data_IF_897262165813
#
_entry.id   IF_897262165813
#
_cell.length_a   1.000
_cell.length_b   1.000
_cell.length_c   1.000
_cell.angle_alpha   90.00
_cell.angle_beta   90.00
_cell.angle_gamma   90.00
#
_symmetry.space_group_name_H-M   'P 1'
#
loop_
_entity.id
_entity.type
_entity.pdbx_description
1 polymer ?
#
# COMPACT_ATOMS: atom_id res chain seq x y z
N UNK A 1 -19.39 51.37 -5.39
CA UNK A 1 -19.20 52.99 -5.26
C UNK A 1 -17.55 53.29 -4.68
N UNK A 2 -16.90 53.67 -5.79
CA UNK A 2 -15.38 53.90 -5.56
C UNK A 2 -15.20 55.09 -4.42
N UNK A 3 -13.79 54.44 -3.83
CA UNK A 3 -13.31 55.30 -2.90
C UNK A 3 -11.71 54.51 -2.74
N UNK A 4 -10.85 55.73 -3.50
CA UNK A 4 -9.44 54.96 -3.52
C UNK A 4 -9.02 56.70 -3.27
N UNK A 5 -7.61 56.76 -2.65
CA UNK A 5 -7.00 58.03 -2.40
C UNK A 5 -5.71 57.57 -1.56
N UNK A 6 -4.81 57.94 -2.64
CA UNK A 6 -2.99 57.97 -2.13
C UNK A 6 -2.87 59.41 -1.30
N UNK A 7 -1.33 58.91 -0.58
CA UNK A 7 -0.15 59.90 -0.53
C UNK A 7 0.62 59.17 -0.28
N UNK A 8 2.16 58.86 -0.90
CA UNK A 8 3.21 59.72 -1.12
C UNK A 8 4.08 60.09 0.40
N UNK A 9 5.13 60.07 0.05
CA UNK A 9 6.64 59.61 -0.47
C UNK A 9 7.70 60.02 0.04
N UNK A 10 8.84 59.52 -0.18
CA UNK A 10 10.34 59.44 -0.22
C UNK A 10 10.64 58.77 0.99
N UNK A 11 11.53 57.49 0.94
CA UNK A 11 13.12 57.56 0.08
C UNK A 11 14.01 57.75 0.38
N UNK A 12 15.07 56.44 0.81
CA UNK A 12 16.17 56.22 -0.43
C UNK A 12 16.84 54.80 -0.27
N UNK A 13 17.48 54.06 -1.35
CA UNK A 13 17.84 53.26 -1.55
C UNK A 13 18.46 52.16 -1.04
N UNK A 14 19.16 50.62 -1.42
CA UNK A 14 19.52 50.35 -2.07
C UNK A 14 19.17 48.82 -2.09
N UNK A 15 19.55 48.34 -3.10
CA UNK A 15 19.48 46.69 -3.82
C UNK A 15 18.63 45.56 -3.59
N UNK A 16 18.10 45.22 -4.92
CA UNK A 16 17.29 44.46 -5.34
C UNK A 16 17.06 42.75 -5.12
N UNK A 17 15.98 42.18 -4.38
CA UNK A 17 15.43 41.49 -5.03
C UNK A 17 14.25 41.35 -4.67
N UNK A 18 13.74 41.05 -6.05
CA UNK A 18 11.99 40.98 -6.72
C UNK A 18 11.68 39.82 -5.82
N UNK A 19 10.68 40.52 -4.31
CA UNK A 19 9.37 39.61 -4.02
C UNK A 19 8.54 39.75 -5.32
N UNK A 20 7.83 39.03 -5.80
CA UNK A 20 6.83 38.84 -6.47
C UNK A 20 6.72 37.34 -7.19
N UNK A 21 5.46 36.72 -6.76
CA UNK A 21 5.10 35.55 -7.35
C UNK A 21 5.18 34.11 -6.23
N UNK A 22 4.51 34.04 -5.07
CA UNK A 22 4.65 32.90 -4.48
C UNK A 22 3.12 32.20 -4.83
N UNK A 23 3.38 32.07 -6.18
CA UNK A 23 2.18 31.12 -7.03
C UNK A 23 2.30 29.62 -6.22
N UNK A 24 0.97 29.03 -4.86
CA UNK A 24 0.95 27.95 -4.54
C UNK A 24 0.51 26.90 -5.90
N UNK A 25 1.30 26.45 -6.36
CA UNK A 25 1.41 25.30 -7.52
C UNK A 25 2.85 24.64 -7.10
N UNK A 26 3.04 23.68 -6.37
CA UNK A 26 3.97 22.93 -6.61
C UNK A 26 3.59 21.70 -6.79
N UNK A 27 3.35 21.65 -7.87
CA UNK A 27 2.87 20.72 -9.06
C UNK A 27 3.95 18.97 -8.33
N UNK A 28 3.26 18.31 -8.04
CA UNK A 28 3.94 17.10 -6.87
C UNK A 28 4.58 16.07 -8.01
N UNK A 29 4.27 16.23 -9.52
CA UNK A 29 5.12 15.54 -11.04
C UNK A 29 6.58 16.56 -10.45
N UNK A 30 6.65 17.17 -10.16
CA UNK A 30 8.32 17.48 -10.16
C UNK A 30 9.36 17.20 -10.12
N UNK A 31 8.70 16.80 -8.30
CA UNK A 31 9.90 15.90 -7.87
C UNK A 31 10.12 14.33 -8.02
N UNK A 32 9.76 14.38 -8.87
CA UNK A 32 9.62 12.67 -9.53
C UNK A 32 10.64 12.53 -10.84
N UNK A 33 11.21 13.65 -11.57
CA UNK A 33 11.62 13.82 -12.60
C UNK A 33 12.81 14.96 -12.51
N UNK A 34 13.82 14.60 -11.84
CA UNK A 34 15.22 15.21 -12.07
C UNK A 34 16.82 14.90 -12.85
N UNK A 35 16.56 15.01 -14.06
CA UNK A 35 17.68 14.13 -14.54
C UNK A 35 19.08 14.65 -14.27
N UNK A 36 19.69 14.43 -13.48
CA UNK A 36 21.13 14.50 -13.30
C UNK A 36 22.41 14.64 -14.36
N UNK A 37 21.86 15.37 -15.68
CA UNK A 37 23.19 14.81 -16.44
C UNK A 37 24.80 15.41 -15.53
N UNK A 38 25.29 14.19 -14.88
CA UNK A 38 26.90 14.37 -14.87
C UNK A 38 27.49 13.51 -15.99
N UNK A 39 28.48 14.22 -16.60
CA UNK A 39 29.19 13.67 -17.95
C UNK A 39 30.07 12.58 -16.96
N UNK A 40 30.98 12.03 -18.28
CA UNK A 40 31.92 11.01 -18.26
C UNK A 40 32.06 10.25 -17.14
N UNK A 41 32.77 9.03 -17.66
CA UNK A 41 33.09 8.20 -18.72
C UNK A 41 32.75 6.45 -19.01
N UNK A 42 33.22 5.92 -20.24
CA UNK A 42 32.89 4.81 -20.75
C UNK A 42 33.60 3.45 -20.33
N UNK A 43 33.14 2.47 -19.16
CA UNK A 43 32.76 0.94 -18.74
C UNK A 43 32.05 0.93 -18.10
N UNK A 44 31.28 -0.34 -19.24
CA UNK A 44 30.13 -1.48 -18.88
C UNK A 44 28.95 -0.95 -18.84
N UNK A 45 27.79 -1.46 -19.33
CA UNK A 45 26.51 -0.94 -19.30
C UNK A 45 25.95 -1.28 -18.20
N UNK A 46 25.63 -0.44 -17.27
CA UNK A 46 24.65 -1.06 -16.43
C UNK A 46 23.43 -0.16 -16.89
N UNK A 47 22.29 -1.31 -16.94
CA UNK A 47 21.10 -0.70 -17.53
C UNK A 47 20.43 0.33 -16.83
N UNK A 48 20.05 1.10 -17.83
CA UNK A 48 19.40 2.74 -17.44
C UNK A 48 18.15 2.42 -16.51
N UNK A 49 17.49 0.94 -16.76
CA UNK A 49 16.57 0.74 -16.70
C UNK A 49 15.57 1.31 -14.97
N UNK A 50 16.07 1.50 -14.03
CA UNK A 50 15.78 1.45 -12.58
C UNK A 50 15.63 2.37 -12.65
N UNK A 51 15.44 3.78 -12.92
CA UNK A 51 15.67 5.23 -12.20
C UNK A 51 14.24 5.84 -12.55
N UNK A 52 13.11 5.32 -13.37
CA UNK A 52 11.73 6.06 -13.47
C UNK A 52 10.28 5.39 -12.80
N UNK A 53 10.60 4.14 -12.07
CA UNK A 53 9.70 3.99 -11.49
C UNK A 53 9.70 4.04 -9.90
N UNK A 54 8.88 5.32 -9.61
CA UNK A 54 8.14 5.30 -7.67
C UNK A 54 7.21 5.92 -7.63
N UNK A 55 6.06 4.46 -7.54
CA UNK A 55 5.03 4.57 -6.58
C UNK A 55 5.23 4.78 -5.15
N UNK A 56 4.69 6.00 -3.99
CA UNK A 56 5.37 6.60 -2.94
C UNK A 56 5.15 5.82 -1.80
N UNK A 57 3.67 5.30 -2.28
CA UNK A 57 3.58 4.19 -0.78
C UNK A 57 3.97 2.78 -1.24
N UNK A 58 4.08 2.39 -2.65
CA UNK A 58 4.07 0.86 -2.15
C UNK A 58 5.53 0.65 -2.65
N UNK A 59 6.49 1.44 -3.17
CA UNK A 59 7.65 1.17 -3.90
C UNK A 59 8.58 0.94 -2.81
N UNK A 60 8.72 1.43 -1.33
CA UNK A 60 9.40 0.84 -0.57
C UNK A 60 9.43 -0.25 0.08
N UNK A 61 8.23 -1.24 -0.21
CA UNK A 61 8.16 -2.15 0.12
C UNK A 61 8.10 -3.37 -0.74
N UNK A 62 8.05 -3.00 -2.01
CA UNK A 62 8.48 -3.63 -3.08
C UNK A 62 10.07 -4.00 -3.49
N UNK A 63 10.67 -2.77 -2.93
CA UNK A 63 11.87 -2.62 -3.05
C UNK A 63 12.90 -3.76 -2.36
N UNK A 64 12.42 -3.76 -1.02
CA UNK A 64 12.30 -4.58 -0.20
C UNK A 64 12.42 -6.36 -0.42
N UNK A 65 11.82 -6.98 -1.22
CA UNK A 65 11.18 -8.10 -2.16
C UNK A 65 12.44 -9.02 -2.48
N UNK A 66 12.58 -10.35 -2.65
CA UNK A 66 13.69 -10.68 -2.80
C UNK A 66 14.03 -10.68 -4.87
N UNK A 67 15.06 -10.56 -5.01
CA UNK A 67 15.43 -10.05 -6.38
C UNK A 67 14.94 -10.69 -7.62
N UNK A 68 14.56 -11.94 -7.38
CA UNK A 68 13.36 -12.56 -8.42
C UNK A 68 11.81 -12.02 -8.64
N UNK A 69 11.27 -11.58 -7.88
CA UNK A 69 10.32 -11.03 -7.59
C UNK A 69 10.26 -9.70 -7.63
N UNK A 70 11.33 -8.87 -7.15
CA UNK A 70 11.33 -7.33 -7.29
C UNK A 70 10.86 -6.85 -8.63
N UNK A 71 11.34 -7.15 -10.01
CA UNK A 71 10.64 -6.46 -11.33
C UNK A 71 9.74 -7.38 -11.63
N UNK A 72 8.84 -8.43 -11.93
CA UNK A 72 7.99 -9.34 -11.93
C UNK A 72 6.68 -8.37 -10.96
N UNK A 73 6.58 -8.46 -9.30
CA UNK A 73 5.68 -7.78 -9.27
C UNK A 73 5.34 -6.03 -9.38
N UNK A 74 6.83 -5.33 -9.43
CA UNK A 74 7.07 -4.07 -9.90
C UNK A 74 5.76 -3.80 -11.26
N UNK A 75 6.36 -4.70 -11.85
CA UNK A 75 5.58 -4.03 -13.76
C UNK A 75 4.23 -5.06 -13.59
N UNK A 76 3.80 -5.75 -12.63
CA UNK A 76 2.72 -6.01 -12.81
C UNK A 76 1.83 -4.80 -11.43
N UNK A 77 2.21 -4.22 -10.54
CA UNK A 77 1.42 -3.19 -10.00
C UNK A 77 1.47 -2.14 -11.47
N UNK A 78 2.98 -1.96 -12.31
CA UNK A 78 2.00 -0.75 -12.92
C UNK A 78 1.29 -0.89 -14.05
N UNK A 79 1.12 -2.28 -14.66
CA UNK A 79 0.19 -3.27 -15.14
C UNK A 79 -1.24 -2.69 -14.58
N UNK A 80 -1.23 -2.83 -13.29
CA UNK A 80 -2.66 -2.84 -13.04
C UNK A 80 -3.39 -1.53 -12.55
N UNK A 81 -2.11 -0.58 -12.08
CA UNK A 81 -2.42 0.78 -12.08
C UNK A 81 -2.55 1.29 -13.66
N UNK A 82 -2.00 1.03 -13.89
CA UNK A 82 -2.53 1.82 -16.08
C UNK A 82 -3.81 1.14 -16.28
N UNK A 83 -4.35 0.64 -16.01
CA UNK A 83 -6.15 -0.28 -15.98
C UNK A 83 -6.66 0.29 -14.71
N UNK A 84 -6.37 0.66 -13.97
CA UNK A 84 -7.12 1.42 -12.64
C UNK A 84 -7.31 2.91 -13.30
N UNK A 85 -6.32 3.56 -14.44
CA UNK A 85 -5.71 4.81 -14.01
C UNK A 85 -7.19 5.02 -15.47
N UNK A 86 -7.88 3.75 -16.22
CA UNK A 86 -8.30 4.10 -17.07
C UNK A 86 -9.40 3.95 -16.71
N UNK A 87 -10.22 3.24 -15.95
CA UNK A 87 -11.27 2.61 -15.17
C UNK A 87 -11.95 3.83 -14.24
N UNK A 88 -11.05 4.49 -13.46
CA UNK A 88 -11.04 5.58 -12.42
C UNK A 88 -11.69 7.17 -13.19
N UNK A 89 -11.12 7.14 -14.68
CA UNK A 89 -11.42 8.48 -15.63
C UNK A 89 -12.84 8.55 -15.89
N UNK A 90 -13.31 9.02 -15.47
CA UNK A 90 -14.94 9.53 -15.35
C UNK A 90 -15.00 10.40 -16.59
N UNK A 91 -13.94 10.60 -17.61
CA UNK A 91 -14.24 11.96 -18.62
C UNK A 91 -13.89 10.94 -20.35
N UNK A 92 -13.74 9.60 -20.04
CA UNK A 92 -13.90 8.32 -21.32
C UNK A 92 -14.95 8.12 -20.72
N UNK A 93 -16.00 7.85 -22.33
CA UNK A 93 -16.72 7.23 -22.55
C UNK A 93 -16.88 5.91 -22.93
N UNK A 94 -18.47 5.35 -22.40
CA UNK A 94 -18.02 3.93 -22.08
C UNK A 94 -17.57 3.26 -23.55
N UNK A 95 -18.40 3.51 -24.60
CA UNK A 95 -17.73 2.67 -25.65
C UNK A 95 -16.65 3.36 -25.98
N UNK A 96 -16.21 3.60 -25.33
CA UNK A 96 -14.24 3.84 -25.44
C UNK A 96 -13.69 3.23 -24.53
N UNK A 97 -14.03 2.76 -23.48
CA UNK A 97 -13.38 2.50 -21.89
C UNK A 97 -13.67 0.88 -21.85
N UNK A 98 -14.90 0.78 -22.52
CA UNK A 98 -15.38 -0.95 -22.28
C UNK A 98 -14.04 -1.65 -22.82
N UNK A 99 -13.90 -1.45 -24.30
CA UNK A 99 -13.01 -2.18 -25.32
C UNK A 99 -11.60 -2.03 -24.51
N UNK A 100 -11.52 -0.73 -24.45
CA UNK A 100 -9.72 -0.32 -23.59
C UNK A 100 -10.02 -1.20 -22.27
N UNK A 101 -10.50 -1.70 -21.32
CA UNK A 101 -10.77 -2.87 -20.41
C UNK A 101 -10.77 -4.04 -20.54
N UNK A 102 -11.58 -4.67 -21.54
CA UNK A 102 -11.39 -5.75 -21.91
C UNK A 102 -10.46 -6.49 -22.80
N UNK A 103 -9.85 -5.68 -23.91
CA UNK A 103 -8.72 -5.74 -24.39
C UNK A 103 -6.95 -5.21 -23.44
N UNK A 104 -7.02 -4.89 -22.41
CA UNK A 104 -6.37 -4.33 -22.13
C UNK A 104 -4.75 -5.32 -21.95
N UNK A 105 -4.92 -6.60 -21.85
CA UNK A 105 -4.15 -7.49 -21.83
C UNK A 105 -3.56 -7.82 -23.01
N UNK A 106 -4.28 -7.62 -24.24
CA UNK A 106 -4.00 -7.57 -25.56
C UNK A 106 -2.65 -6.37 -26.05
N UNK A 107 -2.83 -5.41 -25.51
CA UNK A 107 -1.85 -4.26 -25.43
C UNK A 107 -0.85 -4.79 -24.45
N UNK A 108 -0.43 -5.38 -23.79
CA UNK A 108 0.71 -6.03 -23.20
C UNK A 108 1.72 -6.45 -24.17
N UNK A 109 0.84 -7.31 -25.47
CA UNK A 109 1.79 -7.99 -26.48
C UNK A 109 1.67 -7.28 -27.65
N UNK A 110 2.03 -5.63 -27.54
CA UNK A 110 1.55 -4.64 -28.56
C UNK A 110 2.80 -3.86 -28.60
N UNK A 111 4.10 -3.89 -28.87
CA UNK A 111 5.13 -2.86 -28.55
C UNK A 111 5.12 -1.61 -28.99
N UNK A 112 5.49 -0.71 -28.66
CA UNK A 112 5.44 0.66 -28.37
C UNK A 112 3.77 1.29 -28.21
N UNK A 113 2.95 0.10 -27.31
CA UNK A 113 1.61 1.12 -27.16
C UNK A 113 1.46 1.70 -25.82
N UNK A 114 0.99 2.93 -25.92
CA UNK A 114 0.56 4.10 -25.50
C UNK A 114 -0.89 4.52 -25.43
N UNK A 115 -1.33 5.28 -24.24
CA UNK A 115 -2.56 6.10 -24.43
C UNK A 115 -2.26 7.32 -23.98
N UNK A 116 -2.86 7.99 -24.26
CA UNK A 116 -3.05 9.75 -23.71
C UNK A 116 -4.53 10.22 -23.85
N UNK A 117 -5.82 9.62 -23.81
CA UNK A 117 -6.95 9.87 -23.67
C UNK A 117 -7.44 9.68 -22.77
N UNK A 118 -6.77 10.09 -21.34
CA UNK A 118 -7.24 10.36 -19.84
C UNK A 118 -7.39 12.51 -20.12
N UNK A 119 -7.90 12.49 -19.13
CA UNK A 119 -8.02 13.92 -18.98
C UNK A 119 -6.65 14.56 -18.48
N UNK A 120 -6.53 15.84 -18.66
CA UNK A 120 -4.80 16.07 -18.59
C UNK A 120 -4.71 16.19 -16.76
N UNK A 121 -5.60 16.19 -15.99
CA UNK A 121 -5.65 16.29 -13.97
C UNK A 121 -5.76 15.10 -14.00
N UNK A 122 -5.79 14.06 -14.56
CA UNK A 122 -5.47 12.74 -14.35
C UNK A 122 -4.35 12.17 -13.55
N UNK A 123 -3.93 11.92 -12.22
CA UNK A 123 -2.67 11.93 -11.54
C UNK A 123 -2.16 10.96 -12.20
N UNK A 124 -2.54 9.90 -12.38
CA UNK A 124 -1.20 8.88 -13.29
C UNK A 124 -1.12 8.36 -14.65
N UNK A 125 -2.41 9.28 -15.14
CA UNK A 125 -1.77 9.84 -16.94
C UNK A 125 -0.46 9.27 -17.29
N UNK A 126 0.56 10.09 -16.78
CA UNK A 126 2.03 9.63 -17.20
C UNK A 126 2.47 8.32 -17.75
N UNK A 127 2.22 7.40 -16.76
CA UNK A 127 2.26 5.82 -16.83
C UNK A 127 1.55 5.44 -18.05
N UNK A 128 0.41 5.62 -18.49
CA UNK A 128 -0.31 5.33 -19.35
C UNK A 128 0.30 6.18 -20.89
N UNK A 129 0.64 7.00 -21.00
CA UNK A 129 1.64 7.96 -21.75
C UNK A 129 2.86 7.13 -22.05
N UNK A 130 3.57 6.77 -21.23
CA UNK A 130 4.94 6.15 -21.16
C UNK A 130 4.94 4.73 -20.88
N UNK A 131 3.40 3.63 -21.43
CA UNK A 131 3.39 2.91 -21.04
C UNK A 131 3.90 1.85 -21.74
N UNK A 132 4.45 1.92 -22.91
CA UNK A 132 5.68 1.37 -23.93
C UNK A 132 6.86 0.78 -23.20
N UNK A 133 7.05 1.71 -21.74
CA UNK A 133 8.32 1.06 -21.25
C UNK A 133 7.86 0.04 -20.19
N UNK A 134 6.80 0.06 -19.46
CA UNK A 134 5.83 -1.57 -19.07
C UNK A 134 6.14 -2.61 -19.69
N UNK A 135 5.86 -2.21 -20.94
CA UNK A 135 5.51 -3.13 -22.02
C UNK A 135 6.68 -3.70 -22.30
N UNK A 136 7.89 -3.24 -22.45
CA UNK A 136 9.19 -3.62 -22.37
C UNK A 136 10.03 -4.31 -21.71
N UNK A 137 9.60 -3.98 -20.06
CA UNK A 137 10.52 -4.57 -19.08
C UNK A 137 9.02 -6.06 -18.71
N UNK A 138 7.96 -6.26 -18.96
CA UNK A 138 7.05 -7.39 -18.98
C UNK A 138 7.72 -8.32 -20.04
N UNK A 139 8.08 -8.04 -21.34
CA UNK A 139 9.01 -8.68 -21.82
C UNK A 139 9.97 -9.37 -21.55
N UNK A 140 10.55 -8.46 -20.22
CA UNK A 140 12.01 -9.28 -20.25
C UNK A 140 11.91 -10.27 -18.99
N UNK A 141 10.82 -10.48 -18.53
CA UNK A 141 10.04 -11.42 -17.41
C UNK A 141 10.08 -12.91 -17.38
N UNK A 142 9.86 -13.64 -16.91
CA UNK A 142 9.69 -15.09 -17.43
C UNK A 142 8.43 -15.51 -18.09
N UNK A 143 8.76 -16.59 -19.11
CA UNK A 143 7.05 -16.63 -19.38
C UNK A 143 6.18 -17.48 -18.57
N UNK A 144 6.45 -17.66 -17.64
CA UNK A 144 5.00 -18.35 -16.26
C UNK A 144 5.07 -16.52 -15.69
N UNK A 145 5.72 -15.58 -15.10
CA UNK A 145 5.73 -14.31 -15.03
C UNK A 145 4.41 -13.94 -15.84
N UNK A 146 4.19 -13.49 -17.16
CA UNK A 146 3.87 -13.50 -18.09
C UNK A 146 2.62 -13.89 -18.27
N UNK A 147 2.30 -15.27 -18.27
CA UNK A 147 1.64 -15.32 -17.84
C UNK A 147 0.16 -15.75 -16.73
N UNK A 148 0.83 -15.51 -15.36
CA UNK A 148 0.00 -15.13 -14.65
C UNK A 148 -0.34 -13.72 -14.59
N UNK A 149 0.68 -12.27 -15.31
CA UNK A 149 0.21 -11.38 -15.37
C UNK A 149 -1.10 -10.99 -16.13
N UNK A 150 -0.97 -11.81 -17.61
CA UNK A 150 -1.85 -11.56 -18.52
C UNK A 150 -2.97 -12.21 -18.37
N UNK A 151 -3.20 -13.10 -17.33
CA UNK A 151 -4.17 -13.66 -17.07
C UNK A 151 -5.45 -13.38 -15.85
N UNK A 152 -4.40 -12.02 -15.30
CA UNK A 152 -5.11 -11.13 -13.94
C UNK A 152 -5.58 -10.29 -14.83
N UNK A 153 -4.90 -9.73 -15.33
CA UNK A 153 -5.06 -8.33 -16.21
C UNK A 153 -6.64 -8.45 -17.11
N UNK A 154 -6.85 -9.71 -17.54
CA UNK A 154 -7.74 -9.99 -18.28
C UNK A 154 -9.28 -9.84 -17.28
N UNK A 155 -8.68 -10.90 -16.48
CA UNK A 155 -9.81 -11.13 -15.09
C UNK A 155 -9.84 -9.80 -14.67
N UNK A 156 -9.56 -9.21 -13.99
CA UNK A 156 -9.87 -7.24 -13.58
C UNK A 156 -10.55 -6.85 -14.72
N UNK A 157 -9.57 -6.27 -15.82
CA UNK A 157 -10.08 -5.78 -16.96
C UNK A 157 -11.64 -5.93 -17.34
N UNK A 158 -11.94 -7.27 -17.32
CA UNK A 158 -13.62 -7.74 -17.52
C UNK A 158 -14.26 -7.11 -16.52
N UNK A 159 -13.63 -7.60 -15.37
CA UNK A 159 -14.84 -7.22 -14.56
C UNK A 159 -14.81 -5.62 -13.86
N UNK A 160 -14.04 -5.02 -13.99
CA UNK A 160 -14.07 -3.23 -14.40
C UNK A 160 -15.11 -3.24 -15.55
N UNK A 161 -14.72 -3.44 -16.93
CA UNK A 161 -15.68 -3.56 -17.97
C UNK A 161 -17.05 -3.71 -17.30
N UNK A 162 -17.50 -4.98 -16.83
CA UNK A 162 -18.93 -5.28 -16.32
C UNK A 162 -19.45 -4.28 -15.04
N UNK A 163 -18.57 -3.84 -14.28
CA UNK A 163 -19.11 -2.60 -13.45
C UNK A 163 -19.41 -1.05 -13.97
N UNK A 164 -18.49 -0.50 -14.79
CA UNK A 164 -18.50 0.57 -15.69
C UNK A 164 -19.75 0.09 -16.49
N UNK A 165 -20.24 -0.90 -17.62
CA UNK A 165 -21.57 -0.72 -18.34
C UNK A 165 -22.62 -1.30 -17.12
N UNK A 166 -22.27 -1.61 -15.96
CA UNK A 166 -23.69 -1.71 -15.25
C UNK A 166 -24.17 0.51 -14.45
N UNK A 167 -22.99 0.78 -13.98
CA UNK A 167 -23.10 2.28 -13.29
C UNK A 167 -23.60 2.69 -14.87
N UNK A 168 -23.37 3.12 -16.35
CA UNK A 168 -23.61 3.49 -17.06
C UNK A 168 -25.38 3.45 -17.83
N UNK A 169 -25.66 2.01 -17.04
CA UNK A 169 -27.43 1.60 -17.30
C UNK A 169 -28.38 2.18 -16.25
N UNK A 170 -27.36 3.35 -15.31
CA UNK A 170 -28.44 3.38 -14.09
C UNK A 170 -28.75 3.20 -13.23
N UNK A 171 -27.96 2.06 -12.74
CA UNK A 171 -27.55 1.34 -11.48
C UNK A 171 -25.98 1.31 -11.15
N UNK A 172 -25.66 2.30 -11.14
CA UNK A 172 -24.15 2.63 -10.58
C UNK A 172 -23.83 2.40 -9.02
N UNK A 173 -24.78 2.05 -8.28
CA UNK A 173 -24.43 1.57 -6.78
C UNK A 173 -24.14 0.01 -6.86
N UNK A 174 -23.41 -0.43 -5.78
CA UNK A 174 -23.45 -1.78 -5.57
C UNK A 174 -24.94 -1.62 -4.57
N UNK A 175 -25.54 -2.80 -4.46
CA UNK A 175 -26.64 -3.33 -4.14
C UNK A 175 -26.85 -3.92 -2.71
N UNK A 176 -26.35 -5.14 -3.01
CA UNK A 176 -25.86 -6.35 -1.66
C UNK A 176 -24.36 -6.17 -1.57
N UNK A 177 -24.48 -6.75 -0.40
CA UNK A 177 -22.88 -7.10 0.48
C UNK A 177 -22.07 -8.23 -0.68
N UNK A 178 -22.68 -8.99 -0.82
CA UNK A 178 -22.47 -9.92 -2.06
C UNK A 178 -21.93 -9.64 -3.34
N UNK A 179 -22.47 -8.66 -3.95
CA UNK A 179 -21.97 -7.33 -5.04
C UNK A 179 -21.08 -7.03 -4.77
N UNK A 180 -20.70 -6.12 -3.53
CA UNK A 180 -19.92 -5.54 -2.74
C UNK A 180 -18.49 -6.35 -2.83
N UNK A 181 -18.17 -7.91 -2.37
CA UNK A 181 -17.33 -8.58 -2.09
C UNK A 181 -16.91 -8.90 -3.50
N UNK A 182 -17.74 -9.28 -4.59
CA UNK A 182 -17.90 -9.16 -6.03
C UNK A 182 -16.51 -8.11 -6.70
N UNK A 183 -17.48 -6.79 -6.09
CA UNK A 183 -16.24 -5.89 -6.94
C UNK A 183 -15.35 -5.86 -5.92
N UNK A 184 -15.24 -6.18 -4.74
CA UNK A 184 -13.56 -5.93 -4.15
C UNK A 184 -13.05 -7.04 -4.49
N UNK A 185 -13.25 -8.10 -4.97
CA UNK A 185 -12.55 -8.97 -5.72
C UNK A 185 -11.94 -9.30 -6.52
N UNK A 186 -12.89 -8.24 -7.71
CA UNK A 186 -12.47 -7.70 -9.38
C UNK A 186 -11.12 -6.64 -8.63
N UNK A 187 -11.42 -6.06 -8.51
CA UNK A 187 -10.43 -4.95 -8.37
C UNK A 187 -9.38 -4.77 -7.38
N UNK A 188 -9.31 -6.17 -6.73
CA UNK A 188 -8.14 -6.23 -5.60
C UNK A 188 -7.54 -7.74 -5.27
N UNK A 189 -8.83 -8.56 -5.07
CA UNK A 189 -9.09 -10.02 -4.68
C UNK A 189 -7.63 -10.68 -5.38
N UNK A 190 -8.49 -10.48 -7.21
CA UNK A 190 -8.00 -11.18 -8.18
C UNK A 190 -6.13 -10.74 -7.69
N UNK A 191 -6.02 -9.52 -7.54
CA UNK A 191 -4.39 -9.21 -7.60
C UNK A 191 -3.76 -9.78 -6.43
N UNK A 192 -4.56 -10.46 -5.16
CA UNK A 192 -4.19 -11.06 -4.12
C UNK A 192 -3.72 -12.79 -4.61
N UNK A 193 -4.82 -13.18 -5.48
CA UNK A 193 -4.59 -14.48 -6.59
C UNK A 193 -3.06 -14.37 -7.06
N UNK A 194 -3.21 -13.33 -8.06
CA UNK A 194 -1.48 -13.02 -9.35
C UNK A 194 -0.58 -13.11 -8.25
N UNK A 195 -0.16 -12.04 -7.47
CA UNK A 195 0.77 -12.37 -6.31
C UNK A 195 1.05 -13.37 -5.43
N UNK A 196 -0.29 -14.02 -5.34
CA UNK A 196 0.57 -15.49 -4.78
C UNK A 196 0.30 -16.91 -5.69
N UNK A 197 -0.18 -16.54 -6.77
CA UNK A 197 0.59 -17.22 -8.13
C UNK A 197 2.51 -17.23 -8.62
N UNK A 198 2.39 -16.01 -8.25
CA UNK A 198 4.06 -14.94 -8.48
C UNK A 198 5.11 -15.92 -7.39
N UNK A 199 4.46 -15.90 -6.25
CA UNK A 199 5.51 -16.14 -5.21
C UNK A 199 5.65 -17.93 -5.06
N UNK A 200 4.70 -18.26 -5.60
CA UNK A 200 4.79 -20.03 -5.84
C UNK A 200 5.61 -20.29 -6.98
N UNK A 201 5.44 -19.87 -8.28
CA UNK A 201 6.19 -19.92 -9.45
C UNK A 201 7.56 -19.54 -9.11
N UNK A 202 7.79 -18.27 -8.10
CA UNK A 202 9.78 -18.43 -8.04
C UNK A 202 9.77 -18.90 -6.74
N UNK A 203 9.14 -20.66 -6.22
CA UNK A 203 9.70 -21.10 -5.02
C UNK A 203 9.67 -20.50 -3.46
N UNK A 204 8.61 -18.52 -3.71
CA UNK A 204 9.20 -18.56 -2.62
C UNK A 204 7.75 -18.73 -1.72
N UNK A 205 6.98 -18.67 -2.17
CA UNK A 205 5.65 -18.97 -1.21
C UNK A 205 5.51 -20.83 -0.97
N UNK A 206 4.55 -20.88 -0.68
CA UNK A 206 3.88 -22.81 -0.51
C UNK A 206 2.79 -23.58 -1.54
N UNK A 207 3.15 -23.96 -1.82
CA UNK A 207 2.15 -24.61 -3.22
C UNK A 207 1.02 -24.55 -3.08
N UNK A 208 0.79 -24.92 -1.61
CA UNK A 208 -0.80 -24.80 -0.88
C UNK A 208 -1.52 -23.83 -0.84
N UNK A 209 -0.84 -22.70 -0.76
CA UNK A 209 -1.46 -21.40 -0.75
C UNK A 209 -2.46 -21.15 -1.88
N UNK A 210 -2.30 -21.82 -3.15
CA UNK A 210 -2.94 -21.94 -4.22
C UNK A 210 -4.47 -22.10 -4.17
N UNK A 211 -4.53 -23.19 -3.19
CA UNK A 211 -5.59 -24.15 -3.10
C UNK A 211 -6.50 -23.52 -1.93
N UNK A 212 -5.72 -22.09 -1.34
CA UNK A 212 -6.59 -21.65 0.02
C UNK A 212 -7.17 -20.28 -0.72
N UNK A 213 -8.36 -20.49 -1.77
CA UNK A 213 -8.92 -19.18 -2.47
C UNK A 213 -9.59 -18.43 -1.29
N UNK A 214 -10.00 -18.47 -0.47
CA UNK A 214 -10.36 -17.82 0.38
C UNK A 214 -9.25 -16.73 1.27
N UNK A 215 -8.17 -17.25 1.35
CA UNK A 215 -7.20 -16.36 1.79
C UNK A 215 -6.38 -15.46 1.81
N UNK A 216 -6.05 -15.49 0.19
CA UNK A 216 -5.54 -14.28 -0.65
C UNK A 216 -6.41 -13.12 -1.24
N UNK A 217 -7.96 -13.84 -1.08
CA UNK A 217 -9.08 -13.18 -1.92
C UNK A 217 -9.28 -12.10 -0.19
N UNK A 218 -9.16 -12.74 0.74
CA UNK A 218 -9.35 -12.32 2.16
C UNK A 218 -8.51 -10.58 2.29
N UNK A 219 -7.41 -11.12 1.91
CA UNK A 219 -5.88 -10.39 2.12
C UNK A 219 -6.26 -9.36 1.03
N UNK A 220 -6.77 -9.22 -0.27
CA UNK A 220 -7.16 -7.99 -0.95
C UNK A 220 -8.58 -7.28 -0.84
N UNK A 221 -9.49 -8.59 -0.16
CA UNK A 221 -10.78 -7.49 0.02
C UNK A 221 -10.37 -6.53 1.33
N UNK A 222 -9.78 -6.66 2.46
CA UNK A 222 -9.24 -6.40 3.62
C UNK A 222 -8.42 -4.90 3.40
N UNK A 223 -7.66 -4.89 2.10
CA UNK A 223 -7.01 -3.57 1.81
C UNK A 223 -8.14 -2.58 1.38
N UNK A 224 -8.90 -3.46 -0.18
CA UNK A 224 -10.12 -2.75 -0.95
C UNK A 224 -10.99 -1.97 -0.32
N UNK A 225 -11.86 -2.80 0.78
CA UNK A 225 -12.88 -2.34 1.92
C UNK A 225 -12.10 -1.07 2.61
N UNK A 226 -11.09 -1.30 2.99
CA UNK A 226 -10.77 -0.39 3.45
C UNK A 226 -10.33 1.05 2.77
N UNK A 227 -10.14 1.23 1.97
CA UNK A 227 -9.98 2.00 0.86
C UNK A 227 -11.20 2.79 0.65
N UNK A 228 -12.43 1.72 0.45
CA UNK A 228 -13.73 2.25 0.09
C UNK A 228 -14.33 3.31 1.46
N UNK A 229 -14.24 2.57 2.26
CA UNK A 229 -13.78 3.34 3.69
C UNK A 229 -13.67 4.55 4.03
N UNK A 230 -12.50 4.66 3.83
CA UNK A 230 -11.69 5.93 4.15
C UNK A 230 -12.12 6.88 2.84
N UNK A 231 -12.37 6.27 1.32
CA UNK A 231 -11.90 7.68 0.72
C UNK A 231 -13.79 8.09 0.36
N UNK A 232 -14.52 7.44 1.44
CA UNK A 232 -16.50 7.94 0.98
C UNK A 232 -16.41 9.00 0.55
N UNK A 233 -16.03 10.01 1.18
CA UNK A 233 -16.22 11.63 0.70
C UNK A 233 -15.35 11.98 -0.91
N UNK A 234 -13.80 11.62 -0.73
CA UNK A 234 -13.87 11.78 -2.41
C UNK A 234 -14.55 11.06 -3.19
N UNK A 235 -15.32 9.77 -2.93
CA UNK A 235 -16.32 9.57 -3.93
C UNK A 235 -16.98 10.00 -4.10
N UNK A 236 -17.53 10.55 -3.27
CA UNK A 236 -18.98 11.06 -3.52
C UNK A 236 -19.07 12.31 -3.71
N UNK A 237 -17.94 13.31 -3.89
CA UNK A 237 -17.44 14.19 -4.81
C UNK A 237 -17.10 14.13 -5.94
N UNK A 238 -16.91 13.04 -6.31
CA UNK A 238 -16.65 12.36 -7.91
C UNK A 238 -17.79 11.74 -8.58
N UNK A 239 -19.20 11.34 -7.34
CA UNK A 239 -20.42 11.40 -7.84
C UNK A 239 -20.10 9.59 -7.97
N UNK A 240 -19.08 8.70 -7.16
CA UNK A 240 -19.09 7.20 -7.14
C UNK A 240 -19.74 6.75 -5.72
N UNK A 241 -20.07 5.87 -5.76
CA UNK A 241 -21.01 4.80 -4.98
C UNK A 241 -20.01 3.20 -4.62
N UNK A 242 -19.59 3.34 -3.74
CA UNK A 242 -19.46 1.77 -3.61
C UNK A 242 -19.65 1.21 -2.33
N UNK A 243 -20.22 2.35 -1.42
CA UNK A 243 -21.03 1.36 -0.08
C UNK A 243 -22.07 0.78 -0.28
N UNK A 244 -22.43 -0.80 -0.26
CA UNK A 244 -23.41 -1.41 -0.64
C UNK A 244 -24.66 -0.72 -0.11
N UNK A 245 -25.81 -0.48 -0.92
CA UNK A 245 -27.22 -0.25 -0.74
C UNK A 245 -27.66 -0.84 0.71
N UNK A 246 -27.27 -2.15 0.74
CA UNK A 246 -28.28 -2.58 2.14
C UNK A 246 -27.74 -2.79 2.80
N UNK A 247 -26.39 -2.04 2.88
CA UNK A 247 -25.84 -1.74 4.40
C UNK A 247 -26.66 -0.36 4.78
N UNK A 248 -26.17 0.46 4.04
CA UNK A 248 -26.13 2.43 4.20
C UNK A 248 -28.13 2.36 4.50
N UNK A 249 -28.62 1.83 3.37
CA UNK A 249 -30.18 1.78 3.49
C UNK A 249 -30.58 1.54 5.05
N UNK A 250 -30.53 0.97 5.47
CA UNK A 250 -30.41 0.58 7.00
C UNK A 250 -30.60 1.97 8.02
N UNK A 251 -29.78 2.81 7.43
CA UNK A 251 -29.60 4.27 8.32
C UNK A 251 -29.99 5.51 7.75
N UNK A 252 -30.14 5.40 6.52
CA UNK A 252 -30.68 6.49 6.09
C UNK A 252 -31.31 6.54 4.55
N UNK A 253 -31.83 7.53 3.97
CA UNK A 253 -33.06 6.65 2.76
C UNK A 253 -32.45 7.21 1.93
N UNK A 254 -31.40 8.55 1.13
CA UNK A 254 -30.73 8.24 0.51
C UNK A 254 -29.32 8.58 0.48
N UNK A 255 -28.37 7.98 -0.42
CA UNK A 255 -26.35 7.83 0.03
C UNK A 255 -26.19 9.04 0.39
N UNK A 256 -26.88 10.02 -0.30
CA UNK A 256 -26.55 11.58 0.28
C UNK A 256 -26.17 12.03 1.47
N UNK A 257 -27.88 11.77 2.11
CA UNK A 257 -27.50 12.10 3.29
C UNK A 257 -27.16 11.73 4.38
N UNK A 258 -26.23 10.73 4.45
CA UNK A 258 -24.65 10.26 5.26
C UNK A 258 -23.92 11.46 5.26
N UNK A 259 -24.04 13.01 4.51
CA UNK A 259 -22.64 13.56 4.66
C UNK A 259 -23.54 15.14 4.53
N UNK A 260 -24.51 15.13 5.05
CA UNK A 260 -25.41 15.92 5.98
C UNK A 260 -25.05 16.18 7.54
N UNK A 261 -25.00 17.34 8.08
CA UNK A 261 -24.60 17.35 9.46
C UNK A 261 -25.69 16.92 10.65
N UNK A 262 -27.03 17.00 10.21
CA UNK A 262 -27.66 16.62 10.98
C UNK A 262 -27.97 14.76 11.15
N UNK A 263 -27.17 13.86 10.07
CA UNK A 263 -27.62 12.97 10.23
C UNK A 263 -26.19 12.04 10.41
N UNK A 264 -24.75 13.23 10.59
CA UNK A 264 -23.96 12.58 11.23
C UNK A 264 -24.20 11.04 12.22
N UNK A 265 -24.84 11.14 13.15
CA UNK A 265 -24.45 9.79 14.05
C UNK A 265 -25.33 8.82 13.20
N UNK A 266 -26.39 8.85 12.77
CA UNK A 266 -27.01 7.54 11.64
C UNK A 266 -25.46 7.36 10.27
N UNK A 267 -24.77 8.30 10.14
CA UNK A 267 -23.47 8.04 9.18
C UNK A 267 -22.42 7.23 10.08
N UNK A 268 -22.15 7.74 11.08
CA UNK A 268 -21.39 7.33 12.03
C UNK A 268 -21.89 5.58 12.27
N UNK A 269 -23.10 5.34 12.50
CA UNK A 269 -23.59 3.75 12.91
C UNK A 269 -23.30 3.03 11.36
N UNK A 270 -23.59 3.79 10.28
CA UNK A 270 -22.88 3.39 8.57
C UNK A 270 -22.04 2.84 8.85
N UNK A 271 -20.56 3.48 9.15
CA UNK A 271 -19.34 3.64 8.83
C UNK A 271 -19.07 2.27 9.84
N UNK A 272 -20.01 2.10 11.17
CA UNK A 272 -19.27 0.84 11.86
C UNK A 272 -19.83 -0.14 11.38
N UNK A 273 -21.00 -0.22 10.81
CA UNK A 273 -21.34 -1.30 10.11
C UNK A 273 -20.27 -2.04 8.73
N UNK A 274 -19.79 -0.81 7.90
CA UNK A 274 -18.53 -0.68 7.07
C UNK A 274 -17.58 -1.37 7.65
N UNK A 275 -17.10 -0.95 8.64
CA UNK A 275 -16.18 -1.13 9.37
C UNK A 275 -16.35 -2.81 10.01
N UNK A 276 -16.96 -2.92 11.00
CA UNK A 276 -17.46 -4.06 11.09
C UNK A 276 -17.66 -5.34 9.39
N UNK A 277 -17.78 -5.04 8.69
CA UNK A 277 -17.83 -5.71 7.48
C UNK A 277 -16.13 -6.30 6.85
N UNK A 278 -15.49 -5.01 7.05
CA UNK A 278 -14.09 -5.20 6.31
C UNK A 278 -13.63 -6.39 7.96
N UNK A 279 -13.76 -6.18 8.89
CA UNK A 279 -12.97 -6.60 9.79
C UNK A 279 -13.29 -7.88 9.70
N UNK A 280 -14.60 -8.63 9.10
CA UNK A 280 -14.21 -9.89 8.81
C UNK A 280 -13.66 -10.86 7.75
N UNK A 281 -12.60 -10.31 7.33
CA UNK A 281 -11.52 -11.09 6.70
C UNK A 281 -9.99 -10.72 7.65
N UNK A 282 -9.61 -10.26 8.66
CA UNK A 282 -8.98 -10.32 9.35
C UNK A 282 -8.21 -11.49 10.13
N UNK A 283 -8.69 -12.46 10.11
CA UNK A 283 -8.30 -14.04 10.47
C UNK A 283 -7.83 -14.57 9.38
N UNK A 284 -8.52 -14.27 8.57
CA UNK A 284 -8.18 -14.77 7.17
C UNK A 284 -6.41 -14.24 6.84
N UNK A 285 -6.77 -13.06 7.03
CA UNK A 285 -5.41 -12.13 6.12
C UNK A 285 -4.21 -12.90 7.21
N UNK A 286 -4.45 -13.05 9.08
CA UNK A 286 -3.80 -13.67 9.56
C UNK A 286 -3.03 -15.17 8.54
N UNK A 287 -4.14 -15.99 8.70
CA UNK A 287 -3.87 -16.93 8.31
C UNK A 287 -3.66 -17.09 7.04
N UNK A 288 -3.23 -16.59 6.05
CA UNK A 288 -2.51 -16.22 4.86
C UNK A 288 -0.86 -16.31 5.65
N UNK A 289 -1.09 -14.71 6.08
CA UNK A 289 0.89 -14.52 6.92
C UNK A 289 1.43 -15.85 7.60
N UNK A 290 0.58 -16.64 8.11
CA UNK A 290 0.94 -18.16 8.53
C UNK A 290 1.74 -19.21 7.41
N UNK A 291 1.66 -19.11 6.17
CA UNK A 291 2.15 -19.49 5.37
C UNK A 291 2.66 -19.00 4.61
N UNK A 292 3.52 -17.84 4.33
CA UNK A 292 4.57 -17.38 4.07
C UNK A 292 6.10 -17.42 5.09
N UNK A 293 6.96 -17.77 4.41
CA UNK A 293 8.05 -18.22 4.87
C UNK A 293 9.23 -17.77 4.48
N UNK A 294 9.54 -16.74 3.25
CA UNK A 294 10.47 -16.05 2.69
C UNK A 294 9.96 -14.40 3.48
N UNK A 295 10.81 -13.52 4.07
CA UNK A 295 10.76 -12.90 5.19
C UNK A 295 10.26 -11.42 3.87
N UNK A 296 10.80 -11.56 2.88
CA UNK A 296 10.91 -10.28 2.06
C UNK A 296 9.08 -10.49 1.52
N UNK A 297 8.87 -11.57 0.72
CA UNK A 297 7.41 -12.21 0.78
C UNK A 297 6.37 -11.78 1.95
N UNK A 298 6.62 -12.28 3.13
CA UNK A 298 6.36 -11.51 4.53
C UNK A 298 5.81 -10.31 4.70
N UNK A 299 6.94 -9.57 4.85
CA UNK A 299 6.89 -8.11 4.97
C UNK A 299 6.36 -7.67 3.87
N UNK A 300 5.83 -7.80 2.47
CA UNK A 300 4.77 -7.33 1.81
C UNK A 300 4.06 -7.56 1.79
N UNK A 301 3.30 -8.59 2.48
CA UNK A 301 2.23 -9.26 2.56
C UNK A 301 1.16 -8.34 3.66
N UNK A 302 2.35 -8.28 5.32
CA UNK A 302 2.21 -8.09 6.18
C UNK A 302 2.29 -6.80 6.79
N UNK A 303 3.05 -5.56 6.28
CA UNK A 303 2.44 -4.37 6.18
C UNK A 303 1.60 -4.02 5.80
N UNK A 304 1.56 -4.15 4.39
CA UNK A 304 0.15 -3.61 4.52
C UNK A 304 -1.58 -4.00 5.14
N UNK A 305 -1.37 -4.70 5.17
CA UNK A 305 -2.50 -5.50 6.24
C UNK A 305 -2.09 -4.61 7.94
N UNK A 306 -1.27 -4.58 8.53
CA UNK A 306 -0.79 -3.76 9.99
C UNK A 306 -1.63 -2.28 9.55
N UNK A 307 -1.26 -1.69 8.36
CA UNK A 307 -2.01 -0.54 7.76
C UNK A 307 -3.30 -0.59 8.15
N UNK A 308 -3.91 -1.24 7.20
CA UNK A 308 -5.16 -1.35 7.10
C UNK A 308 -5.91 -1.64 8.41
N UNK A 309 -5.37 -2.34 9.47
CA UNK A 309 -5.59 -2.09 10.98
C UNK A 309 -5.87 -1.35 11.59
N UNK A 310 -4.84 -0.16 11.36
CA UNK A 310 -4.62 1.00 11.36
C UNK A 310 -5.88 1.83 11.27
N UNK A 311 -5.77 1.45 9.82
CA UNK A 311 -6.54 2.60 9.14
C UNK A 311 -8.23 2.64 9.28
N UNK A 312 -8.29 1.12 9.36
CA UNK A 312 -9.80 0.97 10.18
C UNK A 312 -10.13 1.23 11.45
N UNK A 313 -9.53 1.70 12.36
CA UNK A 313 -9.27 1.56 13.40
C UNK A 313 -9.63 3.63 13.78
N UNK A 314 -8.96 4.38 12.23
CA UNK A 314 -8.70 5.50 12.15
C UNK A 314 -10.44 5.80 11.47
N UNK A 315 -11.01 5.44 10.72
CA UNK A 315 -11.89 5.27 10.11
C UNK A 315 -13.13 4.88 11.08
N UNK A 316 -13.05 4.04 12.20
CA UNK A 316 -14.15 3.72 13.02
C UNK A 316 -14.85 4.76 14.16
N UNK A 317 -16.47 5.31 13.56
CA UNK A 317 -16.65 6.31 13.83
C UNK A 317 -16.26 7.49 14.01
N UNK A 318 -15.79 7.84 13.23
CA UNK A 318 -14.47 9.29 12.68
C UNK A 318 -15.59 10.20 11.70
N UNK A 319 -16.30 11.18 12.66
CA UNK A 319 -16.77 12.16 11.62
C UNK A 319 -16.27 12.78 10.58
N UNK A 320 -14.69 12.46 10.58
CA UNK A 320 -13.79 13.52 9.75
C UNK A 320 -13.48 12.15 7.87
N UNK A 321 -14.28 11.47 8.15
CA UNK A 321 -14.18 10.60 6.69
C UNK A 321 -14.95 11.04 6.16
N UNK A 322 -16.77 11.44 6.39
CA UNK A 322 -17.35 12.10 6.05
C UNK A 322 -17.26 13.95 5.26
N UNK A 323 -16.24 13.78 5.95
CA UNK A 323 -15.43 15.54 5.89
C UNK A 323 -14.40 15.73 4.74
N UNK A 324 -13.26 14.95 4.24
CA UNK A 324 -12.47 15.15 3.82
C UNK A 324 -11.85 13.70 3.69
N UNK A 325 -10.78 13.34 3.10
CA UNK A 325 -9.84 12.53 3.03
C UNK A 325 -8.93 12.28 4.24
N UNK A 326 -8.92 11.21 5.32
CA UNK A 326 -7.92 10.86 6.42
C UNK A 326 -6.97 10.08 5.99
N UNK A 327 -5.75 10.06 6.70
CA UNK A 327 -4.81 9.35 6.56
C UNK A 327 -4.08 9.38 7.88
N UNK A 328 -3.81 7.19 8.41
CA UNK A 328 -2.53 6.87 9.29
C UNK A 328 -1.29 8.50 9.24
N UNK A 329 -0.71 8.98 10.18
CA UNK A 329 0.39 9.49 10.52
C UNK A 329 1.79 9.10 9.57
N UNK A 330 2.39 9.80 8.79
CA UNK A 330 4.03 9.10 8.22
C UNK A 330 4.55 8.30 9.39
N UNK A 331 4.43 8.93 10.74
CA UNK A 331 4.97 8.19 12.32
C UNK A 331 4.50 6.65 12.45
N UNK A 332 3.06 6.81 12.34
CA UNK A 332 2.42 5.31 12.46
C UNK A 332 2.55 4.61 11.44
N UNK A 333 2.34 5.20 10.50
CA UNK A 333 3.07 4.38 9.35
C UNK A 333 4.43 3.85 9.21
N UNK A 334 5.59 4.34 9.56
CA UNK A 334 6.66 4.09 9.58
C UNK A 334 6.95 2.85 10.96
N UNK A 335 6.46 3.34 11.96
CA UNK A 335 6.44 2.18 13.07
C UNK A 335 6.15 1.17 13.14
N UNK A 336 4.64 1.03 12.08
CA UNK A 336 4.03 -0.57 11.97
C UNK A 336 4.72 -1.10 10.86
N UNK A 337 5.71 -0.21 10.00
CA UNK A 337 6.22 -0.57 8.59
C UNK A 337 7.85 -1.61 9.48
N UNK A 338 8.11 -0.63 10.12
CA UNK A 338 9.27 -1.35 11.46
C UNK A 338 8.75 -2.52 12.13
N UNK A 339 7.89 -2.68 12.78
CA UNK A 339 6.93 -3.48 13.36
C UNK A 339 6.83 -4.55 12.92
N UNK A 340 5.89 -4.67 12.01
CA UNK A 340 4.96 -5.31 10.58
C UNK A 340 6.44 -6.21 9.95
N UNK A 341 7.63 -5.60 10.10
CA UNK A 341 8.32 -6.50 8.84
C UNK A 341 9.55 -7.50 10.13
N UNK A 342 9.34 -7.96 11.19
CA UNK A 342 9.62 -8.29 11.99
C UNK A 342 9.96 -10.21 12.00
N UNK A 343 8.18 -10.29 12.27
CA UNK A 343 7.56 -11.57 12.58
C UNK A 343 6.01 -11.70 12.46
N UNK A 344 5.42 -12.67 12.76
CA UNK A 344 4.03 -12.70 12.91
C UNK A 344 4.07 -12.33 13.97
N UNK A 345 4.26 -12.91 15.22
CA UNK A 345 4.00 -12.21 16.26
C UNK A 345 3.82 -10.95 16.69
N UNK A 346 5.08 -9.89 16.28
CA UNK A 346 4.84 -8.36 15.99
C UNK A 346 3.14 -8.52 15.31
N UNK A 347 2.92 -8.78 14.38
CA UNK A 347 1.74 -8.55 13.54
C UNK A 347 0.49 -8.70 14.27
N UNK A 348 1.14 -9.87 14.84
CA UNK A 348 -0.75 -10.53 16.23
C UNK A 348 -0.80 -9.34 17.00
N UNK A 349 0.14 -8.56 17.39
CA UNK A 349 -0.24 -7.79 18.74
C UNK A 349 0.14 -6.41 17.99
N UNK A 350 0.37 -5.80 16.62
CA UNK A 350 -0.18 -4.65 15.64
C UNK A 350 -2.10 -5.26 15.55
N UNK A 351 -2.59 -6.21 15.04
CA UNK A 351 -3.54 -6.35 15.29
C UNK A 351 -4.81 -6.20 16.37
N UNK A 352 -4.06 -6.95 17.90
CA UNK A 352 -4.57 -6.68 18.65
C UNK A 352 -5.07 -5.23 19.33
N UNK A 353 -3.52 -4.51 19.17
CA UNK A 353 -3.64 -3.35 19.80
C UNK A 353 -4.37 -2.19 18.85
N UNK A 354 -4.74 -2.35 17.38
CA UNK A 354 -6.04 -1.78 16.85
C UNK A 354 -7.46 -2.43 17.25
N UNK A 355 -7.56 -3.96 17.15
CA UNK A 355 -9.17 -4.13 18.08
C UNK A 355 -9.34 -3.97 19.13
N UNK A 356 -8.11 -3.45 20.01
CA UNK A 356 -8.48 -3.40 21.06
C UNK A 356 -8.84 -1.81 21.35
N UNK A 357 -8.32 -0.90 20.56
CA UNK A 357 -8.80 0.69 19.94
C UNK A 357 -9.65 0.99 19.02
N UNK A 358 -10.34 0.18 18.88
CA UNK A 358 -11.71 0.10 18.11
C UNK A 358 -12.71 0.02 19.00
N UNK A 359 -12.77 -1.31 20.03
CA UNK A 359 -13.52 -1.74 21.31
C UNK A 359 -13.69 -0.68 22.28
N UNK A 360 -12.41 0.44 22.41
CA UNK A 360 -12.23 1.75 23.39
C UNK A 360 -13.23 2.43 22.86
N UNK A 361 -13.19 2.94 21.20
CA UNK A 361 -14.46 3.64 20.68
C UNK A 361 -15.50 3.38 20.62
N UNK A 362 -15.60 2.43 20.93
CA UNK A 362 -17.20 1.51 20.25
C UNK A 362 -18.23 1.97 21.27
N UNK A 363 -19.39 2.36 20.93
CA UNK A 363 -20.45 3.21 21.68
C UNK A 363 -21.99 2.46 21.97
N UNK A 364 -22.30 2.45 23.12
CA UNK A 364 -23.26 1.29 23.55
C UNK A 364 -24.76 1.74 22.97
N UNK A 365 -24.65 3.01 22.04
CA UNK A 365 -25.82 3.47 21.72
C UNK A 365 -25.78 2.51 19.91
N UNK A 366 -24.83 2.44 19.46
CA UNK A 366 -24.37 1.70 18.26
C UNK A 366 -25.15 0.78 18.10
N UNK A 367 -26.02 0.47 17.42
CA UNK A 367 -26.65 -0.52 16.66
C UNK A 367 -26.04 -1.60 16.17
N UNK A 368 -24.83 -1.70 16.00
CA UNK A 368 -23.48 -2.50 15.99
C UNK A 368 -22.44 -3.23 17.35
N UNK A 369 -23.03 -2.63 18.12
CA UNK A 369 -22.45 -2.37 19.41
C UNK A 369 -21.68 -3.72 19.60
N UNK A 370 -22.71 -4.43 19.78
CA UNK A 370 -22.46 -6.08 20.54
C UNK A 370 -22.17 -6.80 19.60
N UNK A 371 -22.16 -6.52 17.84
CA UNK A 371 -21.19 -7.22 16.35
C UNK A 371 -20.12 -6.90 16.55
N UNK A 372 -19.53 -5.66 16.68
CA UNK A 372 -18.07 -5.01 16.88
C UNK A 372 -17.48 -5.56 17.63
N UNK A 373 -18.37 -5.96 19.10
CA UNK A 373 -17.65 -6.00 20.46
C UNK A 373 -16.81 -8.02 19.87
N UNK A 374 -17.91 -8.78 19.37
CA UNK A 374 -17.07 -9.84 19.35
C UNK A 374 -16.73 -10.66 18.04
N UNK A 375 -16.60 -9.30 16.82
CA UNK A 375 -15.65 -9.28 15.97
C UNK A 375 -14.09 -8.92 16.52
N UNK A 376 -14.18 -7.78 17.05
CA UNK A 376 -12.79 -7.56 17.85
C UNK A 376 -12.70 -8.99 18.60
N UNK A 377 -13.81 -9.11 19.67
CA UNK A 377 -12.76 -10.43 20.45
C UNK A 377 -12.74 -11.67 19.53
N UNK A 378 -13.12 -11.98 18.59
CA UNK A 378 -12.78 -13.25 17.87
C UNK A 378 -11.58 -12.89 17.16
N UNK A 379 -10.98 -11.76 16.80
CA UNK A 379 -9.77 -11.37 15.90
C UNK A 379 -8.42 -11.28 17.32
N UNK A 380 -8.90 -10.90 18.55
CA UNK A 380 -7.85 -10.80 19.51
C UNK A 380 -7.75 -12.14 20.03
N UNK A 381 -8.62 -13.06 20.13
CA UNK A 381 -7.85 -14.53 20.80
C UNK A 381 -7.50 -15.62 19.48
N UNK A 382 -7.78 -15.52 18.01
CA UNK A 382 -7.62 -15.50 17.36
C UNK A 382 -5.46 -15.31 17.04
N UNK A 383 -5.49 -14.17 16.87
CA UNK A 383 -4.30 -13.28 16.58
C UNK A 383 -3.65 -14.20 18.36
N UNK A 384 -3.73 -14.44 19.63
CA UNK A 384 -3.71 -14.51 20.71
C UNK A 384 -3.04 -16.04 20.65
N UNK A 385 -3.83 -16.97 20.01
CA UNK A 385 -3.37 -18.25 19.53
C UNK A 385 -2.76 -18.68 18.59
N UNK A 386 -2.41 -18.09 17.70
CA UNK A 386 -1.15 -17.86 16.81
C UNK A 386 -0.05 -17.54 17.51
N UNK A 387 0.30 -16.12 18.10
CA UNK A 387 1.45 -16.34 18.52
C UNK A 387 2.50 -17.08 19.05
N UNK A 388 1.97 -18.03 20.04
CA UNK A 388 2.47 -18.74 20.71
C UNK A 388 3.05 -20.28 19.95
N UNK A 389 2.19 -20.37 18.66
CA UNK A 389 2.01 -21.46 17.75
C UNK A 389 3.68 -21.36 16.90
N UNK A 390 3.66 -20.05 16.60
CA UNK A 390 5.00 -19.21 16.09
C UNK A 390 5.90 -20.06 16.16
N UNK A 391 6.14 -19.62 17.75
CA UNK A 391 7.60 -19.90 18.72
C UNK A 391 7.60 -21.34 18.92
N UNK A 392 7.22 -22.06 18.49
CA UNK A 392 6.99 -23.56 19.11
C UNK A 392 7.53 -23.97 17.16
N UNK A 393 6.92 -23.35 16.08
CA UNK A 393 7.81 -23.53 14.49
C UNK A 393 8.80 -23.22 14.64
N UNK A 394 9.40 -22.08 15.11
CA UNK A 394 10.57 -21.24 14.86
C UNK A 394 11.49 -22.08 16.10
N UNK A 395 11.27 -22.78 17.17
CA UNK A 395 12.21 -23.66 18.07
C UNK A 395 12.28 -24.90 17.19
N UNK A 396 11.52 -25.69 16.73
CA UNK A 396 11.19 -26.27 16.32
C UNK A 396 12.27 -26.54 15.07
N UNK A 397 12.35 -25.80 14.29
CA UNK A 397 13.33 -25.76 13.19
C UNK A 397 14.56 -25.34 14.00
N UNK A 398 14.62 -25.05 14.40
CA UNK A 398 16.57 -25.05 15.20
C UNK A 398 17.38 -26.05 15.58
N UNK A 399 16.05 -26.99 15.57
CA UNK A 399 16.60 -28.75 16.39
C UNK A 399 16.59 -29.28 15.22
N UNK A 400 15.61 -29.29 13.98
CA UNK A 400 16.12 -30.25 13.31
C UNK A 400 17.21 -29.70 12.09
N UNK A 401 17.80 -28.80 12.03
CA UNK A 401 18.55 -27.85 11.09
C UNK A 401 19.61 -28.66 11.71
N UNK A 402 20.22 -29.30 12.79
CA UNK A 402 20.98 -29.12 13.95
C UNK A 402 21.87 -30.72 13.53
N UNK A 403 20.80 -31.70 13.32
CA UNK A 403 20.94 -32.86 13.00
C UNK A 403 21.30 -33.31 11.71
N UNK A 404 21.67 -32.48 10.74
CA UNK A 404 22.13 -32.53 9.43
C UNK A 404 23.33 -31.86 9.43
N UNK A 405 24.26 -31.34 10.39
CA UNK A 405 25.68 -30.47 10.06
C UNK A 405 26.67 -30.49 10.99
N UNK A 406 26.54 -31.89 12.16
CA UNK A 406 27.45 -32.29 13.03
C UNK A 406 28.94 -32.89 12.06
N UNK A 407 29.85 -31.78 10.98
CA UNK A 407 31.37 -32.13 10.91
C UNK A 407 31.83 -31.03 10.46
N UNK A 408 31.46 -29.92 10.27
CA UNK A 408 32.39 -29.00 9.41
C UNK A 408 31.89 -27.19 10.64
N UNK A 409 31.75 -27.42 11.35
CA UNK A 409 31.23 -26.29 12.10
C UNK A 409 32.71 -25.73 13.31
N UNK A 410 32.99 -26.45 13.76
CA UNK A 410 34.46 -26.51 14.44
C UNK A 410 35.53 -25.02 14.42
N UNK A 411 35.79 -25.09 13.43
CA UNK A 411 36.70 -24.41 12.37
C UNK A 411 36.52 -22.60 12.07
N UNK A 412 35.39 -23.29 11.90
CA UNK A 412 34.39 -21.56 11.07
C UNK A 412 34.46 -20.44 12.28
N UNK A 413 33.77 -21.11 13.62
CA UNK A 413 33.42 -20.44 14.50
C UNK A 413 34.64 -19.37 15.34
N UNK A 414 35.91 -20.33 15.10
CA UNK A 414 36.70 -19.25 15.57
C UNK A 414 37.26 -18.20 14.87
N UNK A 415 37.36 -19.00 13.61
CA UNK A 415 37.96 -17.62 12.55
C UNK A 415 36.93 -16.41 12.37
N UNK A 416 35.57 -16.61 13.22
CA UNK A 416 34.61 -15.46 12.88
C UNK A 416 35.16 -14.75 14.02
N UNK A 417 34.78 -15.32 15.21
CA UNK A 417 35.06 -15.42 16.63
C UNK A 417 36.47 -13.99 16.66
N UNK A 418 37.16 -14.49 16.53
CA UNK A 418 39.21 -14.00 15.41
C UNK A 418 38.59 -12.51 15.00
N UNK A 419 38.03 -12.76 14.40
CA UNK A 419 37.21 -11.47 12.99
C UNK A 419 37.00 -10.24 13.55
N UNK A 420 35.68 -10.83 14.34
CA UNK A 420 34.47 -10.07 15.26
C UNK A 420 35.24 -9.27 16.05
N UNK A 421 36.35 -10.02 16.91
CA UNK A 421 37.40 -8.97 18.15
C UNK A 421 38.31 -7.97 17.08
N UNK A 422 38.68 -8.54 16.48
CA UNK A 422 39.51 -7.58 15.74
C UNK A 422 38.72 -6.59 15.32
N UNK A 423 37.58 -6.24 14.63
CA UNK A 423 36.90 -5.58 14.16
C UNK A 423 36.69 -4.30 15.16
N UNK A 424 35.66 -5.40 16.30
CA UNK A 424 35.63 -4.69 17.39
C UNK A 424 37.08 -3.59 17.95
N UNK A 425 38.29 -4.50 18.00
CA UNK A 425 39.17 -3.63 18.98
C UNK A 425 39.64 -2.35 17.95
N UNK A 426 39.73 -2.51 16.73
CA UNK A 426 39.53 -1.60 16.10
C UNK A 426 39.03 0.08 15.52
N UNK A 427 37.57 -0.76 16.11
CA UNK A 427 36.38 0.65 16.03
C UNK A 427 36.70 1.07 17.67
N UNK A 428 37.17 0.56 18.73
CA UNK A 428 37.42 1.14 19.60
C UNK A 428 38.20 1.79 19.93
N UNK A 429 39.50 1.63 19.17
CA UNK A 429 40.92 2.73 18.87
C UNK A 429 40.28 3.50 17.85
N UNK A 430 39.74 3.67 17.39
CA UNK A 430 39.69 4.85 16.45
C UNK A 430 38.53 5.72 16.94
N UNK A 431 37.39 4.99 17.96
CA UNK A 431 36.47 5.92 19.23
C UNK A 431 37.81 7.22 20.33
N UNK A 432 38.40 5.71 20.23
CA UNK A 432 39.83 6.79 21.71
C UNK A 432 40.69 7.47 21.14
N UNK A 433 40.65 7.49 19.35
CA UNK A 433 41.59 8.60 18.94
C UNK A 433 40.67 10.17 18.41
N UNK A 434 39.12 9.73 18.15
CA UNK A 434 38.45 10.88 17.86
C UNK A 434 38.10 11.73 18.88
N UNK A 435 37.78 10.83 20.01
CA UNK A 435 37.75 11.41 21.48
C UNK A 435 38.84 12.25 21.57
N UNK A 436 40.11 11.35 21.81
CA UNK A 436 41.36 11.63 21.97
C UNK A 436 41.85 13.41 21.61
N UNK A 437 41.15 13.10 20.19
CA UNK A 437 41.57 14.39 19.15
C UNK A 437 40.45 15.42 19.94
N UNK A 438 39.59 15.18 19.82
CA UNK A 438 38.09 16.12 20.58
C UNK A 438 38.78 17.09 21.45
N UNK A 439 39.19 15.87 22.54
CA UNK A 439 39.83 16.83 23.81
C UNK A 439 41.01 17.83 23.76
N UNK A 440 41.92 17.10 23.02
CA UNK A 440 42.99 17.79 22.63
C UNK A 440 42.39 19.19 21.66
N UNK A 441 41.45 19.24 21.03
CA UNK A 441 41.48 20.57 20.60
C UNK A 441 40.35 21.27 21.21
N UNK A 442 39.50 20.77 22.22
CA UNK A 442 39.24 21.90 23.22
C UNK A 442 40.16 22.00 24.21
N UNK A 443 41.32 21.52 24.53
CA UNK A 443 42.47 22.51 25.60
C UNK A 443 43.04 23.34 24.86
N UNK A 444 42.96 23.28 23.54
CA UNK A 444 44.19 24.15 22.70
C UNK A 444 43.01 25.96 22.77
N UNK A 445 41.80 25.72 23.25
CA UNK A 445 40.92 26.46 22.91
C UNK A 445 41.00 26.99 24.26
N UNK A 446 41.15 27.01 24.83
CA UNK A 446 41.35 27.18 26.69
C UNK A 446 42.18 28.38 26.78
N UNK A 447 43.08 27.85 26.27
CA UNK A 447 44.45 28.58 26.76
C UNK A 447 44.83 29.99 25.52
N UNK A 448 43.95 30.60 25.07
CA UNK A 448 43.87 31.57 23.97
C UNK A 448 43.51 32.91 24.66
#
# INVERSE_FOLDING_TARGET
MKLNMSMFKNGTRITSVNQSGISKNRNWATVLYTREKKATSPQQPKSASSSWIRPVSFSSVVKELHPELLLPVCVFYLILRGLDTIEDDTSIPLDTKEPLLRDFKDYLDQDGWTFTGNRPEEKDRQLLVQFDNVITEFRNTKPAYQAIITDITDKMGNGMADFARKAASGDAGVNTVEEYDLYCWYVAGIVGEGVTRLFVEAGLGEGTLIDHVHLYKSMGLLLQKNNIIRDVREDHDDGRRFWPKEIWSKHVDNFEDLFEPENLELALNCSSEMVLNALGHANDCLSYLVGLREQSVFNFCAIPQSMAMATLELCFRNPAIFQRNIRITKGDAFQLMVESSQDLERVCEVFCRYVHRIQQKNNPNDPNFLKISIACEQIERFAQDLAPQCVKVAKGKTLAADKGQVQHQAGFNEEIRSTTGRVLAVSAAISILVVGAAWLLEARFNVA
#
